data_IF_323064635338
#
_entry.id   IF_323064635338
#
_cell.length_a   1.000
_cell.length_b   1.000
_cell.length_c   1.000
_cell.angle_alpha   90.00
_cell.angle_beta   90.00
_cell.angle_gamma   90.00
#
_symmetry.space_group_name_H-M   'P 1'
#
loop_
_entity.id
_entity.type
_entity.pdbx_description
1 polymer ?
#
# COMPACT_ATOMS: atom_id res chain seq x y z
N UNK A 1 18.47 -22.69 -90.33
CA UNK A 1 17.53 -22.83 -88.63
C UNK A 1 18.47 -22.81 -87.58
N UNK A 2 18.52 -21.32 -87.04
CA UNK A 2 19.10 -21.27 -85.82
C UNK A 2 17.96 -21.47 -84.78
N UNK A 3 17.71 -22.33 -83.85
CA UNK A 3 17.34 -22.52 -82.72
C UNK A 3 18.23 -21.30 -81.33
N UNK A 4 17.53 -20.63 -81.14
CA UNK A 4 18.22 -19.89 -80.18
C UNK A 4 17.31 -20.50 -78.85
N UNK A 5 18.05 -20.97 -77.55
CA UNK A 5 17.90 -21.22 -76.55
C UNK A 5 17.47 -20.09 -75.45
N UNK A 6 16.29 -19.40 -75.03
CA UNK A 6 16.56 -18.75 -73.83
C UNK A 6 16.64 -19.23 -72.34
N UNK A 7 17.71 -19.15 -71.79
CA UNK A 7 18.08 -19.57 -70.33
C UNK A 7 17.32 -18.64 -69.37
N UNK A 8 16.25 -18.83 -68.86
CA UNK A 8 15.50 -18.26 -67.81
C UNK A 8 16.33 -17.96 -66.63
N UNK A 9 16.80 -17.44 -65.68
CA UNK A 9 17.42 -17.49 -64.46
C UNK A 9 17.07 -17.19 -63.51
N UNK A 10 16.46 -18.31 -62.67
CA UNK A 10 15.10 -17.60 -61.73
C UNK A 10 15.87 -17.03 -60.35
N UNK A 11 16.10 -16.70 -59.97
CA UNK A 11 16.75 -15.80 -58.91
C UNK A 11 15.52 -16.30 -57.94
N UNK A 12 15.80 -17.08 -57.17
CA UNK A 12 15.25 -17.09 -55.83
C UNK A 12 16.09 -16.20 -54.54
N UNK A 13 15.17 -15.65 -53.69
CA UNK A 13 15.97 -14.47 -52.47
C UNK A 13 16.07 -15.57 -51.59
N UNK A 14 17.14 -15.60 -51.33
CA UNK A 14 17.79 -16.33 -49.54
C UNK A 14 16.94 -14.85 -48.86
N UNK A 15 16.27 -15.04 -47.99
CA UNK A 15 16.22 -14.67 -46.88
C UNK A 15 16.84 -15.34 -45.19
N UNK A 16 17.79 -14.63 -45.65
CA UNK A 16 18.84 -14.97 -43.66
C UNK A 16 18.47 -14.36 -42.94
N UNK A 17 17.33 -14.83 -41.97
CA UNK A 17 17.00 -14.57 -40.86
C UNK A 17 18.44 -14.50 -39.89
N UNK A 18 18.83 -13.19 -39.30
CA UNK A 18 19.43 -12.64 -38.44
C UNK A 18 19.27 -13.78 -37.21
N UNK A 19 20.15 -13.88 -35.92
CA UNK A 19 19.99 -14.38 -34.88
C UNK A 19 19.06 -13.31 -33.86
N UNK A 20 18.02 -13.41 -33.16
CA UNK A 20 17.19 -12.21 -32.56
C UNK A 20 17.54 -11.77 -31.29
N UNK A 21 18.44 -12.82 -30.89
CA UNK A 21 18.41 -13.02 -29.47
C UNK A 21 20.08 -13.69 -29.24
N UNK A 22 20.90 -13.39 -28.22
CA UNK A 22 21.61 -14.58 -27.78
C UNK A 22 20.97 -15.78 -27.52
N UNK A 23 21.50 -16.62 -27.71
CA UNK A 23 21.27 -18.27 -27.21
C UNK A 23 22.33 -18.51 -26.87
N UNK A 24 22.40 -19.52 -25.42
CA UNK A 24 23.22 -19.68 -24.58
C UNK A 24 22.54 -21.64 -24.26
N UNK A 25 23.18 -22.62 -24.62
CA UNK A 25 22.99 -23.66 -23.93
C UNK A 25 24.36 -24.35 -23.35
N UNK A 26 25.20 -23.59 -23.08
CA UNK A 26 26.44 -24.61 -22.68
C UNK A 26 26.65 -24.24 -21.08
N UNK A 27 27.94 -24.20 -20.69
CA UNK A 27 28.71 -23.88 -19.56
C UNK A 27 29.15 -22.62 -20.18
N UNK A 28 28.40 -21.40 -19.37
CA UNK A 28 29.25 -19.82 -19.82
C UNK A 28 29.71 -19.17 -18.27
N UNK A 29 30.45 -18.33 -18.36
CA UNK A 29 31.15 -17.84 -17.01
C UNK A 29 31.53 -16.33 -17.18
N UNK A 30 31.06 -15.38 -16.60
CA UNK A 30 32.27 -14.31 -16.88
C UNK A 30 33.31 -13.46 -15.36
N UNK A 31 34.56 -13.77 -16.32
CA UNK A 31 35.69 -13.72 -14.83
C UNK A 31 35.60 -12.27 -14.42
N UNK A 32 36.57 -12.31 -13.74
CA UNK A 32 36.36 -10.74 -12.73
C UNK A 32 37.35 -10.45 -13.62
N UNK A 33 36.16 -8.96 -13.76
CA UNK A 33 36.95 -7.50 -15.05
C UNK A 33 36.89 -7.51 -15.75
N UNK A 34 35.44 -8.62 -16.46
CA UNK A 34 35.33 -8.82 -17.77
C UNK A 34 34.11 -8.08 -17.42
N UNK A 35 33.30 -7.25 -18.86
CA UNK A 35 32.32 -6.48 -18.98
C UNK A 35 31.61 -7.11 -20.06
N UNK A 36 30.43 -7.19 -20.13
CA UNK A 36 29.51 -8.13 -21.03
C UNK A 36 28.28 -7.16 -21.59
N UNK A 37 28.12 -6.75 -22.49
CA UNK A 37 26.94 -6.15 -22.76
C UNK A 37 26.11 -6.84 -24.03
N UNK A 38 24.56 -7.06 -23.59
CA UNK A 38 23.60 -7.19 -24.19
C UNK A 38 22.41 -6.22 -24.54
N UNK A 39 23.02 -5.92 -26.15
CA UNK A 39 21.73 -5.12 -26.83
C UNK A 39 20.62 -5.83 -27.37
N UNK A 40 20.59 -7.03 -27.43
CA UNK A 40 19.66 -7.93 -27.47
C UNK A 40 19.16 -8.99 -26.82
N UNK A 41 17.73 -9.60 -26.82
CA UNK A 41 17.58 -10.62 -26.40
C UNK A 41 18.49 -11.75 -25.77
N UNK A 42 18.19 -12.10 -24.34
CA UNK A 42 19.30 -13.26 -23.72
C UNK A 42 18.60 -14.32 -23.89
N UNK A 43 18.76 -15.71 -24.56
CA UNK A 43 17.81 -16.82 -23.54
C UNK A 43 18.94 -17.77 -23.01
N UNK A 44 18.65 -18.04 -21.91
CA UNK A 44 19.38 -18.84 -20.61
C UNK A 44 19.17 -20.43 -20.93
N UNK A 45 19.85 -21.25 -21.63
CA UNK A 45 19.21 -22.73 -21.78
C UNK A 45 20.58 -24.07 -21.11
N UNK A 46 21.28 -22.78 -20.33
CA UNK A 46 22.67 -23.67 -19.61
C UNK A 46 23.34 -22.84 -18.20
N UNK A 47 23.98 -23.21 -17.80
CA UNK A 47 24.68 -23.18 -16.74
C UNK A 47 25.31 -21.69 -17.19
N UNK A 48 24.96 -21.10 -16.26
CA UNK A 48 25.23 -19.28 -16.25
C UNK A 48 25.28 -18.37 -14.86
N UNK A 49 26.44 -19.42 -14.20
CA UNK A 49 26.88 -18.84 -12.97
C UNK A 49 28.09 -18.46 -12.30
N UNK A 50 28.57 -18.52 -11.31
CA UNK A 50 29.66 -18.02 -10.55
C UNK A 50 30.14 -16.89 -11.72
N UNK A 51 29.67 -15.86 -11.98
CA UNK A 51 29.79 -14.66 -12.60
C UNK A 51 30.04 -13.78 -12.08
N UNK A 52 31.45 -13.27 -12.16
CA UNK A 52 32.39 -12.82 -11.17
C UNK A 52 32.63 -10.55 -11.88
N UNK A 53 31.85 -10.44 -13.06
CA UNK A 53 32.11 -8.83 -13.58
C UNK A 53 30.80 -9.02 -13.69
N UNK A 54 31.10 -7.59 -14.96
CA UNK A 54 30.00 -6.63 -15.01
C UNK A 54 28.86 -7.71 -15.99
N UNK A 55 27.54 -7.51 -15.95
CA UNK A 55 26.55 -7.27 -17.43
C UNK A 55 26.05 -6.40 -17.17
N UNK A 56 25.62 -5.75 -18.44
CA UNK A 56 24.61 -4.63 -19.34
C UNK A 56 23.67 -5.46 -19.94
N UNK A 57 22.40 -5.01 -19.56
CA UNK A 57 21.58 -4.54 -21.05
C UNK A 57 20.97 -3.76 -21.84
N UNK A 58 20.68 -3.61 -22.70
CA UNK A 58 20.72 -1.73 -23.31
C UNK A 58 20.10 -2.18 -24.23
N UNK A 59 18.66 -1.20 -24.49
CA UNK A 59 17.80 -0.66 -25.44
C UNK A 59 17.50 0.35 -25.44
N UNK A 60 17.76 1.36 -26.53
CA UNK A 60 16.98 2.93 -26.47
C UNK A 60 15.93 2.67 -27.21
N UNK A 61 15.12 1.52 -27.23
CA UNK A 61 13.52 1.62 -28.00
C UNK A 61 13.74 -0.54 -27.72
N UNK A 62 12.01 -0.21 -27.17
CA UNK A 62 11.74 -1.94 -27.49
C UNK A 62 11.89 -2.57 -25.99
N UNK A 63 10.84 -3.31 -25.65
CA UNK A 63 11.27 -4.42 -24.67
C UNK A 63 12.80 -5.07 -24.86
N UNK A 64 13.32 -5.59 -23.79
CA UNK A 64 14.46 -6.65 -23.99
C UNK A 64 13.92 -7.87 -22.83
N UNK A 65 13.99 -9.20 -23.55
CA UNK A 65 13.74 -10.06 -22.75
C UNK A 65 14.67 -11.17 -22.30
N UNK A 66 14.47 -11.44 -21.14
CA UNK A 66 15.78 -12.69 -20.17
C UNK A 66 14.74 -13.51 -20.69
N UNK A 67 15.20 -14.85 -20.87
CA UNK A 67 14.15 -16.02 -20.67
C UNK A 67 15.04 -17.29 -20.94
N UNK A 68 14.40 -18.65 -21.18
CA UNK A 68 14.82 -19.87 -21.36
C UNK A 68 14.84 -20.82 -19.94
N UNK A 69 15.28 -21.78 -19.64
CA UNK A 69 15.11 -22.77 -18.83
C UNK A 69 16.14 -22.45 -17.21
N UNK A 70 17.46 -21.52 -17.41
CA UNK A 70 17.98 -21.51 -15.79
C UNK A 70 18.63 -20.12 -15.70
N UNK A 71 18.40 -19.85 -14.51
CA UNK A 71 18.34 -18.60 -13.78
C UNK A 71 19.61 -18.32 -13.76
N UNK A 72 20.34 -17.35 -14.89
CA UNK A 72 21.27 -16.51 -15.07
C UNK A 72 21.18 -15.70 -12.97
N UNK A 73 23.10 -15.89 -12.86
CA UNK A 73 23.65 -15.11 -11.42
C UNK A 73 24.47 -14.40 -12.01
N UNK A 74 24.27 -13.35 -11.92
CA UNK A 74 25.32 -11.91 -12.24
C UNK A 74 26.06 -11.63 -10.73
N UNK A 75 27.15 -11.31 -10.31
CA UNK A 75 27.88 -10.35 -9.26
C UNK A 75 27.44 -9.34 -9.43
N UNK A 76 27.36 -8.17 -11.00
CA UNK A 76 27.08 -6.97 -10.91
C UNK A 76 26.20 -7.19 -12.71
N UNK A 77 25.20 -6.03 -12.14
CA UNK A 77 24.13 -6.32 -13.34
C UNK A 77 23.54 -4.84 -13.09
N UNK A 78 23.73 -4.47 -14.46
CA UNK A 78 23.38 -2.96 -15.42
C UNK A 78 21.74 -3.03 -16.23
N UNK A 79 21.14 -2.03 -15.99
CA UNK A 79 19.69 -2.23 -17.14
C UNK A 79 19.52 -0.59 -17.39
N UNK A 80 19.71 -0.61 -18.90
CA UNK A 80 19.35 0.79 -19.26
C UNK A 80 18.73 -0.02 -20.22
N UNK A 81 17.35 0.18 -20.19
CA UNK A 81 16.30 -0.31 -21.45
C UNK A 81 15.19 0.45 -21.31
N UNK A 82 15.13 1.55 -22.36
CA UNK A 82 13.91 2.79 -22.14
C UNK A 82 12.75 1.54 -22.15
N UNK A 83 12.60 0.52 -23.28
CA UNK A 83 11.01 0.09 -23.01
C UNK A 83 10.87 -0.99 -22.25
N UNK A 84 12.08 -1.34 -21.19
CA UNK A 84 11.64 -1.74 -20.15
C UNK A 84 12.61 -3.53 -20.35
N UNK A 85 13.06 -4.46 -19.42
CA UNK A 85 13.50 -5.45 -19.45
C UNK A 85 12.46 -6.56 -18.94
N UNK A 86 12.05 -7.29 -19.68
CA UNK A 86 11.07 -8.40 -19.09
C UNK A 86 11.83 -9.72 -18.93
N UNK A 87 11.55 -10.10 -17.67
CA UNK A 87 11.75 -11.60 -17.33
C UNK A 87 11.14 -12.68 -17.19
N UNK A 88 11.30 -13.52 -18.09
CA UNK A 88 10.71 -14.82 -17.98
C UNK A 88 10.89 -16.19 -17.43
N UNK A 89 12.14 -15.86 -16.59
CA UNK A 89 12.83 -16.90 -15.83
C UNK A 89 13.55 -15.55 -14.58
N UNK A 90 13.91 -15.87 -13.50
CA UNK A 90 14.38 -15.80 -12.42
C UNK A 90 15.89 -14.92 -13.03
N UNK A 91 15.76 -13.69 -12.26
CA UNK A 91 17.42 -13.64 -12.70
C UNK A 91 18.16 -12.72 -11.06
N UNK A 92 19.17 -13.40 -10.56
CA UNK A 92 20.08 -12.96 -9.58
C UNK A 92 20.93 -12.19 -9.25
N UNK A 93 21.23 -11.50 -8.10
CA UNK A 93 22.08 -10.51 -7.72
C UNK A 93 22.74 -11.00 -6.90
N UNK A 94 24.14 -10.89 -7.27
CA UNK A 94 25.41 -11.58 -5.85
C UNK A 94 25.89 -10.21 -5.09
N UNK A 95 25.75 -8.86 -5.92
CA UNK A 95 26.51 -7.64 -5.38
C UNK A 95 25.61 -6.82 -6.03
N UNK A 96 25.82 -5.81 -7.08
CA UNK A 96 24.88 -4.53 -7.53
C UNK A 96 23.91 -4.59 -8.97
N UNK A 97 22.86 -4.68 -8.53
CA UNK A 97 22.07 -4.10 -9.73
C UNK A 97 21.74 -2.48 -9.97
N UNK A 98 22.13 -2.05 -10.80
CA UNK A 98 22.21 -0.82 -11.37
C UNK A 98 20.95 -0.12 -12.46
N UNK A 99 19.78 0.02 -11.70
CA UNK A 99 18.73 0.32 -12.59
C UNK A 99 19.37 2.05 -12.98
N UNK A 100 19.50 1.98 -14.10
CA UNK A 100 19.37 2.96 -15.14
C UNK A 100 18.67 3.73 -15.75
N UNK A 101 17.76 2.89 -16.60
CA UNK A 101 16.59 3.45 -17.73
C UNK A 101 15.92 1.89 -17.54
N UNK A 102 14.18 2.62 -17.62
CA UNK A 102 13.40 1.66 -17.67
C UNK A 102 13.12 0.71 -16.23
N UNK A 103 11.89 -0.38 -16.58
CA UNK A 103 11.45 -1.36 -15.16
C UNK A 103 12.28 -2.44 -16.09
N UNK A 104 12.42 -2.92 -14.78
CA UNK A 104 12.43 -4.31 -14.82
C UNK A 104 11.23 -5.33 -14.61
N UNK A 105 10.65 -6.01 -15.61
CA UNK A 105 9.18 -6.26 -15.97
C UNK A 105 8.90 -8.07 -14.94
N UNK A 106 8.26 -8.19 -14.33
CA UNK A 106 8.17 -10.22 -14.17
C UNK A 106 6.79 -10.29 -14.10
N UNK A 107 5.98 -10.64 -14.72
CA UNK A 107 4.59 -11.00 -14.57
C UNK A 107 3.91 -11.24 -13.22
N UNK A 108 2.64 -10.14 -13.22
CA UNK A 108 2.47 -10.73 -11.70
C UNK A 108 1.60 -12.20 -11.26
N UNK A 109 1.19 -12.71 -12.53
CA UNK A 109 0.36 -13.85 -12.27
C UNK A 109 1.57 -14.93 -12.12
N UNK A 110 2.87 -14.78 -11.93
CA UNK A 110 3.76 -15.86 -12.06
C UNK A 110 4.97 -15.19 -10.73
N UNK A 111 4.09 -15.51 -9.62
CA UNK A 111 5.51 -15.29 -8.59
C UNK A 111 6.57 -16.10 -8.48
N UNK A 112 6.82 -17.19 -9.06
CA UNK A 112 8.15 -17.53 -9.72
C UNK A 112 9.14 -17.01 -10.40
N UNK A 113 8.49 -16.14 -11.25
CA UNK A 113 9.64 -15.27 -12.05
C UNK A 113 9.58 -14.00 -11.22
N UNK A 114 11.20 -13.37 -10.59
CA UNK A 114 11.41 -12.37 -9.96
C UNK A 114 13.28 -11.65 -10.58
N UNK A 115 13.38 -10.66 -9.90
CA UNK A 115 14.61 -10.15 -10.04
C UNK A 115 14.96 -10.66 -8.25
N UNK A 116 15.99 -11.18 -8.30
CA UNK A 116 16.24 -11.66 -6.69
C UNK A 116 17.80 -11.31 -6.26
N UNK A 117 17.90 -10.86 -4.74
CA UNK A 117 19.08 -10.43 -4.48
C UNK A 117 19.52 -11.19 -3.75
N UNK A 118 21.02 -12.20 -3.62
CA UNK A 118 21.49 -13.05 -2.65
C UNK A 118 22.10 -12.23 -1.78
N UNK A 119 23.07 -12.91 -0.66
CA UNK A 119 23.64 -12.55 0.62
C UNK A 119 24.17 -10.85 0.50
N UNK A 120 24.70 -10.52 -0.60
CA UNK A 120 25.51 -9.13 -0.60
C UNK A 120 25.08 -8.57 -1.74
N UNK A 121 23.58 -9.33 -2.12
CA UNK A 121 22.84 -8.39 -3.22
C UNK A 121 22.25 -6.97 -3.13
N UNK A 122 22.67 -5.67 -3.69
CA UNK A 122 21.96 -4.46 -3.35
C UNK A 122 21.55 -4.07 -4.51
N UNK A 123 20.95 -2.72 -4.38
CA UNK A 123 20.51 -1.81 -5.85
C UNK A 123 20.92 -0.66 -5.57
N UNK A 124 20.98 0.10 -6.58
CA UNK A 124 21.15 1.67 -6.87
C UNK A 124 20.39 1.82 -8.30
N UNK A 125 19.76 2.87 -8.27
CA UNK A 125 19.14 3.79 -8.88
C UNK A 125 17.73 3.77 -9.67
N UNK A 126 17.28 3.30 -8.33
CA UNK A 126 15.69 2.85 -8.55
C UNK A 126 14.50 5.05 -8.07
N UNK A 127 13.73 4.59 -9.26
CA UNK A 127 12.73 5.39 -9.06
C UNK A 127 11.88 5.44 -9.81
N UNK A 128 10.33 6.48 -10.02
CA UNK A 128 9.62 6.46 -10.74
C UNK A 128 9.75 5.54 -11.89
N UNK A 129 10.50 5.34 -12.75
CA UNK A 129 10.77 4.82 -13.93
C UNK A 129 11.62 4.09 -14.10
N UNK A 130 12.46 3.36 -13.26
CA UNK A 130 13.67 2.03 -12.95
C UNK A 130 13.26 1.51 -11.29
N UNK A 131 13.06 0.55 -11.85
CA UNK A 131 12.26 -0.36 -10.60
C UNK A 131 11.65 -1.67 -11.06
N UNK A 132 11.48 -2.46 -9.99
CA UNK A 132 10.39 -3.85 -10.29
C UNK A 132 9.35 -3.35 -10.64
N UNK A 133 8.64 -3.59 -11.73
CA UNK A 133 7.36 -3.89 -11.77
C UNK A 133 7.01 -4.98 -12.36
N UNK A 134 6.68 -5.58 -10.47
CA UNK A 134 6.13 -7.08 -10.63
C UNK A 134 6.92 -7.20 -9.16
N UNK A 135 7.27 -8.55 -9.41
CA UNK A 135 8.25 -9.60 -7.97
C UNK A 135 9.87 -8.94 -7.96
N UNK A 136 9.71 -8.71 -6.84
CA UNK A 136 11.39 -8.80 -6.50
C UNK A 136 11.63 -9.74 -5.76
N UNK A 137 12.56 -10.54 -5.69
CA UNK A 137 12.97 -11.31 -3.97
C UNK A 137 14.06 -11.21 -3.41
N UNK A 138 15.17 -11.53 -1.88
CA UNK A 138 15.58 -11.89 -1.19
C UNK A 138 15.96 -12.81 -0.32
N UNK A 139 17.32 -13.19 -0.41
CA UNK A 139 17.47 -14.67 0.24
C UNK A 139 19.07 -14.32 0.96
N UNK A 140 19.14 -15.25 1.67
CA UNK A 140 20.21 -14.69 3.18
C UNK A 140 20.44 -12.99 3.28
N UNK A 141 19.23 -12.41 3.99
CA UNK A 141 19.24 -11.03 4.35
C UNK A 141 17.87 -11.14 5.53
N UNK A 142 18.14 -10.71 6.34
CA UNK A 142 17.23 -10.01 7.36
C UNK A 142 16.17 -8.85 7.06
N UNK A 143 17.20 -7.96 6.32
CA UNK A 143 16.86 -6.67 6.60
C UNK A 143 16.71 -6.09 4.41
N UNK A 144 15.76 -5.98 3.84
CA UNK A 144 15.66 -5.23 2.47
C UNK A 144 14.58 -4.18 2.23
N UNK A 145 15.06 -3.53 1.47
CA UNK A 145 13.84 -2.88 0.29
C UNK A 145 13.62 -3.32 -0.93
N UNK A 146 12.34 -3.56 -0.95
CA UNK A 146 12.10 -3.88 -2.47
C UNK A 146 11.89 -2.84 -2.85
N UNK A 147 12.47 -2.46 -4.54
CA UNK A 147 12.45 -1.77 -5.40
C UNK A 147 11.31 -1.77 -6.11
N UNK A 148 10.16 -2.09 -6.01
CA UNK A 148 8.62 -2.52 -6.44
C UNK A 148 8.34 -1.34 -6.44
N UNK A 149 6.92 -1.29 -7.63
CA UNK A 149 6.32 -0.09 -8.02
C UNK A 149 5.59 -0.03 -8.88
N UNK A 150 4.47 0.78 -9.72
CA UNK A 150 3.33 0.35 -10.72
C UNK A 150 4.09 1.86 -12.03
N UNK A 151 3.78 2.03 -13.21
CA UNK A 151 4.63 3.04 -14.04
C UNK A 151 4.28 4.24 -13.31
N UNK A 152 5.60 4.83 -13.17
CA UNK A 152 5.54 6.19 -12.62
C UNK A 152 5.58 6.55 -10.96
N UNK A 153 5.53 5.48 -10.40
CA UNK A 153 5.35 5.10 -9.42
C UNK A 153 6.16 4.09 -8.00
N UNK A 154 7.30 4.51 -7.82
CA UNK A 154 7.92 3.92 -6.35
C UNK A 154 6.78 3.46 -5.11
N UNK A 155 6.82 2.02 -4.97
CA UNK A 155 5.72 1.90 -3.69
C UNK A 155 6.96 0.87 -2.80
N UNK A 156 8.26 0.90 -2.35
CA UNK A 156 8.69 0.37 -1.86
C UNK A 156 8.09 -0.38 -0.85
N UNK A 157 8.63 -1.50 -0.05
CA UNK A 157 8.21 -2.05 1.20
C UNK A 157 9.31 -2.53 1.65
N UNK A 158 9.81 -1.92 3.13
CA UNK A 158 11.03 -2.65 3.45
C UNK A 158 11.01 -3.39 4.67
N UNK A 159 11.28 -4.09 4.60
CA UNK A 159 11.28 -5.90 5.63
C UNK A 159 12.52 -6.05 6.48
N UNK A 160 12.02 -6.44 7.84
CA UNK A 160 12.50 -6.58 9.21
C UNK A 160 12.56 -7.76 9.65
N UNK A 161 13.31 -8.82 9.35
CA UNK A 161 12.97 -10.22 9.49
C UNK A 161 13.62 -10.51 10.46
N UNK A 162 13.34 -11.35 11.96
CA UNK A 162 14.03 -12.28 12.54
C UNK A 162 15.18 -12.39 12.48
N UNK A 163 15.83 -13.26 11.65
CA UNK A 163 16.55 -13.75 10.96
C UNK A 163 16.92 -13.66 9.51
N UNK A 164 18.19 -14.20 9.05
CA UNK A 164 17.98 -14.39 7.41
C UNK A 164 16.72 -15.10 6.71
N UNK A 165 16.64 -14.70 5.69
CA UNK A 165 15.19 -15.21 4.96
C UNK A 165 16.23 -16.22 3.92
N UNK A 166 15.25 -17.26 4.15
CA UNK A 166 15.47 -18.36 2.67
C UNK A 166 15.36 -17.92 1.64
N UNK A 167 13.83 -17.16 1.38
CA UNK A 167 13.69 -16.35 0.59
C UNK A 167 12.54 -15.52 1.26
N UNK A 168 12.26 -14.44 0.70
CA UNK A 168 11.33 -13.25 0.57
C UNK A 168 10.86 -12.76 -0.35
N UNK A 169 9.98 -12.34 -1.03
CA UNK A 169 9.03 -12.45 -2.18
C UNK A 169 8.49 -11.12 -2.11
N UNK A 170 8.61 -9.82 -2.71
CA UNK A 170 7.43 -8.84 -2.42
C UNK A 170 7.04 -8.53 -4.18
N UNK A 171 5.75 -8.28 -4.44
CA UNK A 171 5.13 -7.22 -5.37
C UNK A 171 4.03 -6.22 -4.97
N UNK A 172 3.87 -5.13 -5.61
CA UNK A 172 3.21 -4.15 -5.56
C UNK A 172 1.53 -4.40 -6.32
N UNK A 173 0.50 -4.03 -5.81
CA UNK A 173 -0.74 -3.72 -6.65
C UNK A 173 -1.55 -2.55 -6.33
N UNK A 174 -1.77 -1.74 -7.71
CA UNK A 174 -2.59 -0.89 -7.23
C UNK A 174 -3.75 -1.09 -8.27
N UNK A 175 -4.44 -1.82 -7.49
CA UNK A 175 -5.68 -2.34 -8.34
C UNK A 175 -6.75 -2.25 -6.54
N UNK A 176 -7.96 -2.62 -7.06
CA UNK A 176 -9.27 -2.64 -5.96
C UNK A 176 -8.45 -3.66 -4.89
N UNK A 177 -8.67 -4.53 -3.85
CA UNK A 177 -8.21 -5.70 -3.19
C UNK A 177 -9.69 -6.48 -3.32
N UNK A 178 -10.70 -5.88 -3.52
CA UNK A 178 -11.66 -7.14 -4.22
C UNK A 178 -11.87 -7.38 -5.27
N UNK A 179 -11.07 -6.71 -6.17
CA UNK A 179 -11.18 -7.32 -7.31
C UNK A 179 -9.55 -7.46 -8.07
N UNK A 180 -9.29 -8.16 -7.54
CA UNK A 180 -7.58 -8.68 -7.71
C UNK A 180 -7.31 -9.33 -9.13
N UNK A 181 -6.44 -8.80 -9.79
CA UNK A 181 -5.93 -8.95 -11.12
C UNK A 181 -5.33 -10.08 -11.75
N UNK A 182 -4.52 -10.87 -10.28
CA UNK A 182 -3.69 -11.80 -10.38
C UNK A 182 -4.16 -12.82 -9.49
N UNK A 183 -4.87 -12.99 -8.55
CA UNK A 183 -5.61 -13.49 -7.16
C UNK A 183 -6.95 -14.06 -7.99
N UNK A 184 -7.51 -15.32 -7.89
CA UNK A 184 -8.92 -16.15 -7.86
C UNK A 184 -9.85 -15.76 -7.04
N UNK A 185 -9.47 -15.48 -5.89
CA UNK A 185 -9.89 -14.90 -4.57
C UNK A 185 -10.07 -13.26 -4.42
N UNK A 186 -10.79 -12.84 -4.02
CA UNK A 186 -10.97 -11.35 -3.81
C UNK A 186 -10.74 -11.20 -2.41
N UNK A 187 -10.08 -10.00 -1.66
CA UNK A 187 -9.97 -9.56 -0.51
C UNK A 187 -10.59 -8.82 0.08
N UNK A 188 -12.16 -9.37 0.11
CA UNK A 188 -13.50 -8.27 0.62
C UNK A 188 -12.71 -7.57 1.90
N UNK A 189 -13.16 -6.18 1.32
CA UNK A 189 -12.96 -4.68 2.23
C UNK A 189 -14.02 -5.11 3.31
N UNK A 190 -14.84 -6.09 2.97
CA UNK A 190 -15.90 -5.61 4.20
C UNK A 190 -15.62 -7.23 4.86
N UNK A 191 -14.85 -8.21 5.11
CA UNK A 191 -14.48 -9.54 5.94
C UNK A 191 -13.37 -8.65 6.72
N UNK A 192 -13.80 -8.09 7.54
CA UNK A 192 -12.71 -7.67 8.32
C UNK A 192 -13.06 -7.77 10.26
N UNK A 193 -11.68 -7.88 10.93
CA UNK A 193 -11.92 -7.53 12.71
C UNK A 193 -12.30 -6.64 12.81
N UNK A 194 -13.01 -6.73 13.94
CA UNK A 194 -14.41 -5.60 14.57
C UNK A 194 -13.62 -4.29 14.99
N UNK A 195 -12.56 -4.01 15.01
CA UNK A 195 -11.89 -2.73 15.41
C UNK A 195 -11.45 -2.37 14.16
N UNK A 196 -11.41 -2.57 12.95
CA UNK A 196 -11.00 -1.93 11.38
C UNK A 196 -12.52 -1.72 10.86
N UNK A 197 -12.49 0.16 10.99
CA UNK A 197 -13.42 0.67 9.93
C UNK A 197 -13.22 0.75 8.63
N UNK A 198 -12.14 0.75 7.89
CA UNK A 198 -11.98 0.96 6.84
C UNK A 198 -10.87 0.51 6.20
N UNK A 199 -10.46 0.15 5.08
CA UNK A 199 -9.73 -0.89 4.16
C UNK A 199 -9.46 -0.39 2.90
N UNK A 200 -7.88 -0.02 2.29
CA UNK A 200 -8.07 0.73 1.01
C UNK A 200 -8.64 0.04 0.19
N UNK A 201 -9.34 0.23 -0.66
CA UNK A 201 -9.57 0.15 -1.98
C UNK A 201 -8.64 0.38 -3.03
N UNK A 202 -7.79 0.88 -3.08
CA UNK A 202 -7.00 1.40 -4.42
C UNK A 202 -5.61 0.41 -4.40
N UNK A 203 -5.04 -0.10 -3.51
CA UNK A 203 -3.50 -1.17 -3.98
C UNK A 203 -3.62 -1.68 -2.39
N UNK A 204 -2.48 -2.47 -2.50
CA UNK A 204 -2.24 -3.87 -1.51
C UNK A 204 -0.63 -4.55 -1.98
N UNK A 205 -0.06 -4.86 -1.09
CA UNK A 205 1.27 -5.61 -1.46
C UNK A 205 0.88 -7.46 -1.09
N UNK A 206 1.57 -8.33 -2.06
CA UNK A 206 1.97 -9.48 -1.38
C UNK A 206 3.36 -9.20 -1.19
N UNK A 207 3.38 -9.90 0.23
CA UNK A 207 4.83 -10.41 0.59
C UNK A 207 4.77 -12.03 0.90
N UNK A 208 5.53 -12.68 0.57
CA UNK A 208 5.79 -13.86 1.06
C UNK A 208 7.26 -14.40 1.86
N UNK A 209 7.15 -15.13 2.93
CA UNK A 209 8.35 -14.62 4.36
C UNK A 209 7.67 -15.66 5.13
N UNK A 210 8.74 -16.42 5.39
CA UNK A 210 8.29 -17.73 6.21
C UNK A 210 8.90 -17.06 8.05
N UNK A 211 9.18 -15.90 7.96
CA UNK A 211 10.18 -15.62 9.05
C UNK A 211 9.18 -14.57 9.81
N UNK A 212 9.29 -14.66 11.28
CA UNK A 212 8.55 -13.15 11.34
C UNK A 212 9.07 -11.64 11.44
N UNK A 213 8.26 -11.02 11.28
CA UNK A 213 8.87 -9.71 10.29
C UNK A 213 8.30 -8.64 10.99
N UNK A 214 9.17 -7.24 10.98
CA UNK A 214 7.73 -6.00 11.09
C UNK A 214 8.25 -5.54 9.12
N UNK A 215 7.60 -4.51 8.37
CA UNK A 215 7.31 -3.91 7.31
C UNK A 215 6.99 -2.75 7.74
N UNK A 216 7.58 -2.21 6.87
CA UNK A 216 7.56 -0.84 6.28
C UNK A 216 7.05 -0.42 5.37
N UNK A 217 5.93 0.55 4.52
CA UNK A 217 5.27 0.89 3.90
C UNK A 217 5.05 2.44 3.83
N UNK A 218 5.29 2.91 2.43
CA UNK A 218 4.86 4.49 1.80
C UNK A 218 3.34 4.85 1.93
N UNK A 219 3.00 5.51 1.43
CA UNK A 219 2.14 6.31 0.82
C UNK A 219 2.33 7.81 0.19
N UNK A 220 0.90 7.57 -0.89
CA UNK A 220 1.36 9.23 -1.52
C UNK A 220 -0.48 9.39 -1.88
N UNK A 221 -0.13 10.65 -2.23
CA UNK A 221 -1.82 11.25 -2.74
C UNK A 221 -2.55 9.98 -3.42
N UNK A 222 -2.43 9.34 -4.30
CA UNK A 222 -3.20 8.14 -4.66
C UNK A 222 -3.67 7.17 -3.84
N UNK A 223 -2.82 6.81 -3.01
CA UNK A 223 -3.37 6.24 -1.67
C UNK A 223 -4.38 6.62 -1.01
N UNK A 224 -5.11 7.60 -1.49
CA UNK A 224 -5.87 8.46 -0.93
C UNK A 224 -6.56 7.82 0.87
N UNK A 225 -4.90 8.33 1.73
CA UNK A 225 -4.84 7.91 3.03
C UNK A 225 -6.24 8.87 3.63
N UNK A 226 -6.46 10.26 3.30
CA UNK A 226 -7.72 11.04 3.79
C UNK A 226 -8.92 10.37 3.57
N UNK A 227 -8.76 9.15 2.86
CA UNK A 227 -10.49 8.81 2.62
C UNK A 227 -10.54 7.43 3.77
N UNK A 228 -9.65 7.15 4.00
CA UNK A 228 -9.35 6.18 5.08
C UNK A 228 -9.52 6.84 6.82
N UNK A 229 -8.61 7.61 7.16
CA UNK A 229 -8.73 8.18 8.31
C UNK A 229 -8.29 9.80 8.36
N UNK A 230 -9.01 10.43 9.36
CA UNK A 230 -8.56 11.92 9.60
C UNK A 230 -7.23 12.15 10.75
N UNK A 231 -6.86 11.29 11.14
CA UNK A 231 -5.74 11.08 11.49
C UNK A 231 -4.57 10.03 10.94
N UNK A 232 -3.12 10.32 11.19
CA UNK A 232 -2.46 9.02 10.52
C UNK A 232 -1.83 8.30 11.63
N UNK A 233 -2.87 8.59 13.02
CA UNK A 233 -2.85 8.02 14.26
C UNK A 233 -3.33 6.86 14.12
N UNK A 234 -4.59 6.68 13.51
CA UNK A 234 -5.54 5.97 13.63
C UNK A 234 -5.18 4.96 12.21
N UNK A 235 -4.12 5.19 11.26
CA UNK A 235 -3.92 4.29 10.03
C UNK A 235 -3.30 2.94 10.86
N UNK A 236 -3.33 2.15 10.22
CA UNK A 236 -2.86 0.69 10.49
C UNK A 236 -2.36 0.01 9.71
N UNK A 237 -1.15 -0.87 9.36
CA UNK A 237 -1.33 -2.02 8.26
C UNK A 237 -2.28 -3.06 8.40
N UNK A 238 -2.72 -3.60 7.74
CA UNK A 238 -3.83 -5.11 7.58
C UNK A 238 -2.97 -6.15 6.83
N UNK A 239 -3.34 -6.82 7.14
CA UNK A 239 -2.84 -8.02 6.24
C UNK A 239 -4.19 -8.85 6.47
N UNK A 240 -4.73 -9.03 4.97
CA UNK A 240 -5.67 -10.52 4.61
C UNK A 240 -5.20 -12.02 5.03
N UNK A 241 -6.05 -12.69 6.37
CA UNK A 241 -5.25 -13.73 6.93
C UNK A 241 -5.92 -15.24 5.65
N UNK A 242 -5.01 -15.97 5.63
CA UNK A 242 -4.88 -17.05 4.37
C UNK A 242 -6.34 -18.16 4.99
N UNK A 243 -6.30 -18.32 6.45
CA UNK A 243 -7.10 -19.26 6.97
C UNK A 243 -8.56 -18.34 7.67
N UNK A 244 -8.19 -17.28 8.34
CA UNK A 244 -9.66 -16.38 8.57
C UNK A 244 -10.48 -16.19 7.38
N UNK A 245 -9.81 -15.96 5.95
CA UNK A 245 -10.33 -14.81 4.72
C UNK A 245 -10.89 -13.81 5.67
N UNK A 246 -10.20 -13.17 6.20
CA UNK A 246 -10.43 -11.56 6.91
C UNK A 246 -9.40 -10.87 6.73
N UNK A 247 -9.38 -9.42 7.07
CA UNK A 247 -8.82 -8.53 6.76
C UNK A 247 -8.77 -8.63 8.46
N UNK A 248 -7.20 -8.69 8.94
CA UNK A 248 -6.46 -8.25 10.61
C UNK A 248 -6.08 -7.52 10.69
N UNK A 249 -5.75 -6.79 11.59
CA UNK A 249 -5.21 -5.31 12.65
C UNK A 249 -3.45 -6.03 12.55
N UNK A 250 -2.15 -5.21 11.53
CA UNK A 250 -1.28 -5.51 11.61
C UNK A 250 -0.40 -4.66 12.59
N UNK A 251 -1.09 -3.45 12.92
CA UNK A 251 -1.03 -2.50 13.49
C UNK A 251 -0.08 -1.03 13.31
N UNK A 252 -0.10 -0.23 14.00
CA UNK A 252 1.30 1.11 13.97
C UNK A 252 2.22 0.47 15.00
N UNK A 253 3.14 0.46 14.58
CA UNK A 253 4.21 0.58 15.87
C UNK A 253 5.47 2.22 15.51
N UNK A 254 5.06 2.74 14.27
CA UNK A 254 5.12 4.31 13.32
C UNK A 254 5.06 4.98 12.52
N UNK A 255 3.94 5.77 12.28
CA UNK A 255 3.55 6.38 11.24
C UNK A 255 4.14 7.98 11.51
N UNK A 256 4.51 8.32 10.57
CA UNK A 256 5.15 9.57 9.73
C UNK A 256 4.81 10.22 8.67
N UNK A 257 4.74 11.67 8.50
CA UNK A 257 3.87 12.48 7.55
C UNK A 257 2.71 13.09 8.31
N UNK A 258 2.00 12.83 7.33
CA UNK A 258 0.33 13.71 6.86
C UNK A 258 -0.09 12.45 5.85
N UNK A 259 -1.56 12.79 5.42
CA UNK A 259 -2.59 12.10 5.36
C UNK A 259 -2.25 12.52 3.19
N UNK A 260 -1.55 13.21 2.95
CA UNK A 260 -1.02 13.30 1.33
C UNK A 260 0.19 12.21 1.49
N UNK A 261 1.18 12.44 2.16
CA UNK A 261 2.87 11.45 2.39
C UNK A 261 3.27 10.91 3.18
N UNK A 262 3.32 10.39 3.80
CA UNK A 262 4.07 9.12 4.65
C UNK A 262 4.27 8.03 4.29
N UNK A 263 4.83 7.60 6.32
CA UNK A 263 5.08 5.78 5.70
C UNK A 263 4.29 5.76 7.37
N UNK A 264 4.73 4.27 7.58
CA UNK A 264 3.67 3.27 8.50
C UNK A 264 4.67 2.46 8.92
N UNK A 265 5.08 2.02 9.77
CA UNK A 265 5.62 0.61 10.11
C UNK A 265 4.61 -0.58 10.88
N UNK A 266 4.12 -2.06 10.63
CA UNK A 266 3.74 -3.05 11.15
C UNK A 266 4.00 -3.25 12.55
N UNK A 267 3.15 -4.11 13.39
CA UNK A 267 3.89 -4.70 14.19
C UNK A 267 4.46 -5.86 13.67
N UNK A 268 5.18 -7.36 14.29
CA UNK A 268 5.75 -7.61 14.31
C UNK A 268 4.77 -9.36 13.86
N UNK A 269 4.87 -9.89 12.60
CA UNK A 269 4.01 -11.09 12.21
C UNK A 269 4.89 -11.94 11.14
N UNK A 270 4.21 -12.88 10.64
CA UNK A 270 5.03 -14.23 9.72
C UNK A 270 3.80 -13.61 8.35
N UNK A 271 4.75 -13.21 7.09
CA UNK A 271 4.19 -13.00 6.08
C UNK A 271 3.35 -13.51 5.54
N UNK A 272 4.08 -15.40 5.69
CA UNK A 272 3.31 -16.07 4.61
C UNK A 272 2.16 -16.47 5.50
N UNK A 273 1.11 -16.01 6.35
CA UNK A 273 0.33 -15.96 7.16
C UNK A 273 -0.69 -15.47 6.40
N UNK A 274 -0.59 -14.32 5.62
CA UNK A 274 -1.32 -13.28 4.66
C UNK A 274 -0.84 -13.60 3.45
N UNK A 275 -2.20 -12.99 2.72
CA UNK A 275 -1.95 -12.95 1.13
C UNK A 275 -1.43 -11.87 0.54
N UNK A 276 -2.54 -10.55 1.19
CA UNK A 276 -2.40 -9.13 0.30
C UNK A 276 -1.84 -8.20 2.16
N UNK A 277 -1.20 -7.35 1.90
CA UNK A 277 -1.24 -6.44 3.23
C UNK A 277 -1.75 -5.13 2.38
N UNK A 278 -2.28 -4.33 3.20
CA UNK A 278 -2.52 -2.75 2.68
C UNK A 278 -2.83 -1.94 4.08
N UNK A 279 -3.61 -0.67 3.84
CA UNK A 279 -3.75 0.29 4.69
C UNK A 279 -5.08 -0.51 5.52
N UNK A 280 -5.20 0.38 6.74
CA UNK A 280 -6.51 0.53 7.35
C UNK A 280 -6.61 1.31 8.23
N UNK A 281 -7.76 1.85 9.00
CA UNK A 281 -7.82 2.60 9.73
C UNK A 281 -9.06 2.05 10.87
N UNK A 282 -8.55 2.33 12.09
CA UNK A 282 -9.39 1.42 13.28
C UNK A 282 -10.51 2.79 13.74
N UNK A 283 -11.58 2.07 14.43
CA UNK A 283 -12.17 3.35 14.90
C UNK A 283 -11.93 3.88 15.93
N UNK A 284 -11.73 5.50 15.60
CA UNK A 284 -11.97 6.32 17.00
C UNK A 284 -12.85 5.76 17.65
N UNK A 285 -12.63 5.22 18.47
CA UNK A 285 -13.50 4.70 20.16
C UNK A 285 -13.31 6.22 20.81
N UNK A 286 -14.17 7.19 19.95
CA UNK A 286 -14.18 8.00 20.94
C UNK A 286 -14.47 7.55 23.16
N UNK A 287 -13.38 7.65 23.55
CA UNK A 287 -13.24 7.10 25.14
C UNK A 287 -14.04 7.74 25.44
N UNK A 288 -15.19 7.01 26.74
CA UNK A 288 -15.83 7.98 27.57
C UNK A 288 -14.75 9.35 28.02
N UNK A 289 -13.32 8.74 27.98
CA UNK A 289 -12.84 10.36 28.84
C UNK A 289 -13.11 11.44 27.59
N UNK A 290 -13.81 11.49 26.45
CA UNK A 290 -13.87 12.26 25.17
C UNK A 290 -15.33 13.11 25.30
N UNK A 291 -16.25 11.74 26.26
CA UNK A 291 -17.81 12.39 26.25
C UNK A 291 -17.92 12.99 27.39
N UNK A 292 -17.07 14.10 27.93
CA UNK A 292 -17.05 14.58 29.81
C UNK A 292 -18.47 15.14 29.83
N UNK A 293 -18.55 15.11 31.30
CA UNK A 293 -19.72 15.92 31.65
C UNK A 293 -19.70 17.32 31.63
N UNK A 294 -20.84 18.32 31.08
CA UNK A 294 -20.04 19.64 30.84
C UNK A 294 -20.81 20.53 31.85
N UNK A 295 -20.21 21.61 32.43
CA UNK A 295 -20.76 22.78 33.01
C UNK A 295 -21.08 24.02 32.06
N UNK A 296 -22.42 24.57 32.40
CA UNK A 296 -23.02 25.55 31.00
C UNK A 296 -22.98 26.77 31.80
N UNK A 297 -22.47 28.15 31.52
CA UNK A 297 -22.48 29.20 32.38
C UNK A 297 -22.78 30.63 31.25
N UNK A 298 -24.43 30.41 30.61
CA UNK A 298 -24.73 31.07 29.44
C UNK A 298 -24.60 33.31 30.01
N UNK A 299 -23.37 33.90 30.39
CA UNK A 299 -23.35 34.73 31.00
C UNK A 299 -22.65 35.62 30.34
N UNK A 300 -21.89 35.80 28.55
CA UNK A 300 -21.42 36.35 28.03
C UNK A 300 -19.78 37.07 28.03
N UNK A 301 -19.39 36.26 28.91
CA UNK A 301 -18.00 36.08 29.56
C UNK A 301 -17.28 35.34 28.46
N UNK A 302 -17.42 34.65 27.73
CA UNK A 302 -16.60 33.52 26.83
C UNK A 302 -16.52 32.44 27.19
N UNK A 303 -16.68 32.16 28.54
CA UNK A 303 -16.38 30.75 29.23
C UNK A 303 -17.58 29.81 29.27
N UNK A 304 -17.59 28.33 28.63
CA UNK A 304 -18.40 28.03 28.69
C UNK A 304 -20.02 28.58 28.23
N UNK A 305 -20.36 29.78 27.23
CA UNK A 305 -21.35 30.51 27.13
C UNK A 305 -22.36 29.35 26.04
N UNK A 306 -21.86 28.29 25.56
CA UNK A 306 -22.31 27.54 24.74
C UNK A 306 -21.99 25.74 25.09
N UNK A 307 -22.55 24.63 24.62
CA UNK A 307 -22.33 23.63 24.71
C UNK A 307 -21.30 23.26 23.78
N UNK A 308 -19.93 22.81 23.64
CA UNK A 308 -19.07 22.22 23.39
C UNK A 308 -18.85 20.77 23.13
N UNK A 309 -18.63 19.99 22.33
CA UNK A 309 -19.07 18.75 22.44
C UNK A 309 -18.34 18.30 20.70
N UNK A 310 -16.55 18.16 21.84
CA UNK A 310 -15.58 18.07 20.49
C UNK A 310 -15.44 16.67 19.70
N UNK A 311 -16.54 15.82 20.30
CA UNK A 311 -16.73 14.81 18.70
C UNK A 311 -17.90 14.87 17.58
N UNK A 312 -18.32 16.53 17.97
CA UNK A 312 -19.27 17.25 16.96
C UNK A 312 -18.65 17.71 15.65
N UNK A 313 -17.36 18.25 16.17
CA UNK A 313 -16.15 18.83 14.93
C UNK A 313 -16.06 17.45 13.66
N UNK A 314 -15.87 16.51 14.05
CA UNK A 314 -15.13 15.30 13.52
C UNK A 314 -16.56 14.35 12.78
N UNK A 315 -17.83 14.58 13.15
CA UNK A 315 -19.04 14.13 13.09
C UNK A 315 -20.07 15.29 12.44
N UNK A 316 -19.88 16.15 11.28
CA UNK A 316 -21.16 17.05 11.02
C UNK A 316 -22.57 16.39 11.25
N UNK A 317 -22.34 15.51 11.08
CA UNK A 317 -23.47 14.43 10.49
C UNK A 317 -23.74 13.91 12.14
N UNK A 318 -24.86 14.89 12.94
CA UNK A 318 -24.92 14.27 13.62
C UNK A 318 -26.21 14.47 14.64
N UNK A 319 -26.80 14.45 15.82
CA UNK A 319 -28.35 14.59 16.70
C UNK A 319 -27.98 14.76 17.92
N UNK A 320 -28.20 15.92 18.36
CA UNK A 320 -27.82 16.17 19.68
C UNK A 320 -29.47 16.29 20.35
N UNK A 321 -29.43 16.18 21.73
CA UNK A 321 -31.06 15.65 21.89
C UNK A 321 -30.60 16.17 23.71
N UNK A 322 -31.68 17.13 24.62
CA UNK A 322 -31.25 17.51 25.88
C UNK A 322 -32.35 17.44 26.19
N UNK A 323 -32.37 16.29 27.86
CA UNK A 323 -33.60 16.21 28.56
C UNK A 323 -33.43 17.28 29.94
N UNK A 324 -34.81 17.43 30.78
CA UNK A 324 -34.53 17.91 32.08
C UNK A 324 -34.48 16.41 32.53
N UNK A 325 -34.64 17.21 34.01
CA UNK A 325 -34.20 15.77 35.12
C UNK A 325 -35.29 14.81 35.33
N UNK A 326 -36.77 15.33 34.30
CA UNK A 326 -37.95 14.82 34.58
C UNK A 326 -38.01 13.94 33.38
N UNK A 327 -37.26 13.73 32.43
CA UNK A 327 -37.24 12.82 31.37
C UNK A 327 -37.58 13.98 30.21
N UNK A 328 -38.08 15.02 30.51
CA UNK A 328 -38.80 16.17 28.94
C UNK A 328 -37.58 16.14 28.02
N UNK A 329 -37.94 16.28 26.78
CA UNK A 329 -36.88 16.71 25.77
C UNK A 329 -37.22 18.42 25.73
N UNK A 330 -36.19 18.89 25.80
CA UNK A 330 -35.96 20.99 26.10
C UNK A 330 -34.94 21.08 24.62
N UNK A 331 -34.17 20.39 24.45
CA UNK A 331 -33.28 20.73 23.04
C UNK A 331 -33.13 19.44 22.09
N UNK A 332 -33.42 19.58 21.00
CA UNK A 332 -32.98 18.59 20.07
C UNK A 332 -32.48 19.49 18.19
N UNK A 333 -31.32 19.29 17.95
CA UNK A 333 -30.89 19.82 16.92
C UNK A 333 -29.77 18.47 16.32
N UNK A 334 -30.03 18.64 14.70
CA UNK A 334 -29.55 18.20 13.27
C UNK A 334 -28.49 18.54 13.58
N UNK A 335 -26.86 18.14 12.95
CA UNK A 335 -25.65 18.45 12.11
C UNK A 335 -25.24 19.94 12.94
N UNK A 336 -25.48 19.50 14.57
CA UNK A 336 -25.19 19.90 15.85
C UNK A 336 -23.48 20.85 15.71
N UNK A 337 -23.53 21.97 15.98
CA UNK A 337 -22.09 22.73 16.04
C UNK A 337 -22.28 24.10 17.09
N UNK A 338 -22.30 23.24 18.01
CA UNK A 338 -22.32 24.55 19.14
C UNK A 338 -23.53 25.24 19.63
N UNK A 339 -24.61 25.01 18.96
CA UNK A 339 -25.62 25.91 19.71
C UNK A 339 -26.14 26.26 20.44
N UNK A 340 -26.33 25.32 21.27
CA UNK A 340 -26.76 25.15 22.47
C UNK A 340 -26.65 26.25 23.59
N UNK A 341 -27.21 27.22 23.93
CA UNK A 341 -26.60 28.31 24.76
C UNK A 341 -27.78 28.50 25.70
N UNK A 342 -28.10 27.25 26.09
CA UNK A 342 -28.67 26.81 28.04
C UNK A 342 -30.18 27.27 26.87
N UNK A 343 -30.66 27.39 26.03
CA UNK A 343 -32.29 27.98 25.89
C UNK A 343 -32.67 26.80 24.80
N UNK A 344 -34.12 26.64 25.51
CA UNK A 344 -35.06 25.22 24.90
C UNK A 344 -35.36 25.50 23.48
N UNK A 345 -35.23 24.69 22.55
CA UNK A 345 -36.20 24.37 21.47
C UNK A 345 -37.33 23.35 20.90
N UNK A 346 -37.35 22.77 22.46
CA UNK A 346 -38.71 21.66 22.30
C UNK A 346 -39.29 21.55 23.83
N UNK A 347 -40.77 21.41 23.63
CA UNK A 347 -41.39 21.20 25.26
C UNK A 347 -42.80 22.41 25.39
N UNK A 348 -42.75 22.71 26.46
CA UNK A 348 -43.78 23.29 26.65
C UNK A 348 -42.88 24.89 27.11
N UNK A 349 -42.97 25.84 26.18
CA UNK A 349 -41.73 26.68 26.52
C UNK A 349 -42.44 27.70 26.94
N UNK A 350 -43.00 28.44 28.01
CA UNK A 350 -44.03 29.20 28.49
C UNK A 350 -43.00 30.63 28.22
N UNK A 351 -41.85 30.72 28.14
CA UNK A 351 -41.54 32.12 27.53
C UNK A 351 -40.43 31.73 26.75
N UNK A 352 -40.56 31.83 25.54
CA UNK A 352 -39.16 31.43 25.06
C UNK A 352 -37.46 32.29 24.97
N UNK A 353 -37.96 33.54 25.83
CA UNK A 353 -36.89 34.19 25.92
C UNK A 353 -35.90 34.16 27.33
N UNK A 354 -36.75 33.11 28.17
CA UNK A 354 -36.56 33.37 29.80
C UNK A 354 -35.20 32.18 30.01
N UNK A 355 -34.52 31.79 29.13
CA UNK A 355 -33.53 30.23 28.96
C UNK A 355 -34.04 29.40 30.03
N UNK A 356 -33.21 28.30 30.23
CA UNK A 356 -33.49 27.08 31.21
C UNK A 356 -33.04 27.27 32.17
N UNK A 357 -33.95 26.79 33.20
CA UNK A 357 -33.44 26.75 34.79
C UNK A 357 -32.19 25.92 35.04
N UNK A 358 -31.47 27.14 35.90
CA UNK A 358 -30.55 26.61 36.62
C UNK A 358 -30.77 24.41 36.98
N UNK A 359 -29.81 23.87 36.84
CA UNK A 359 -29.68 22.44 37.31
C UNK A 359 -29.06 21.28 36.30
N UNK A 360 -29.54 19.94 36.79
CA UNK A 360 -28.89 19.02 35.91
C UNK A 360 -29.76 18.79 34.38
N UNK A 361 -29.12 18.63 33.24
CA UNK A 361 -29.99 18.29 32.46
C UNK A 361 -29.20 17.24 31.64
N UNK A 362 -29.82 15.94 30.80
CA UNK A 362 -29.17 15.32 30.10
C UNK A 362 -28.97 15.33 29.11
N UNK A 363 -27.74 14.73 27.72
CA UNK A 363 -27.59 14.72 27.12
C UNK A 363 -27.53 13.76 26.56
N UNK A 364 -28.27 13.39 25.08
CA UNK A 364 -27.88 12.35 24.40
C UNK A 364 -27.34 12.55 22.79
N UNK A 365 -26.14 12.27 22.79
CA UNK A 365 -25.72 12.74 21.37
C UNK A 365 -25.30 10.96 20.66
N UNK A 366 -26.08 11.51 19.29
CA UNK A 366 -25.84 10.46 18.15
C UNK A 366 -25.15 10.48 16.76
N UNK A 367 -23.84 9.94 16.68
CA UNK A 367 -23.07 10.66 15.37
C UNK A 367 -23.45 9.32 14.09
N UNK A 368 -23.94 9.95 13.30
CA UNK A 368 -24.93 9.23 12.27
C UNK A 368 -23.76 8.68 11.45
N UNK A 369 -22.52 8.96 11.01
CA UNK A 369 -21.74 8.38 10.48
C UNK A 369 -20.76 7.35 10.97
N UNK A 370 -20.30 7.16 12.73
CA UNK A 370 -19.86 5.93 13.12
C UNK A 370 -21.12 5.18 13.87
N UNK A 371 -22.44 5.55 14.10
CA UNK A 371 -23.32 4.86 14.37
C UNK A 371 -23.28 5.06 15.91
N UNK A 372 -22.07 6.05 16.37
CA UNK A 372 -22.24 6.27 17.84
C UNK A 372 -23.22 6.60 18.33
N UNK A 373 -23.86 6.01 19.38
CA UNK A 373 -24.37 6.73 20.36
C UNK A 373 -23.91 6.99 22.10
N UNK A 374 -24.48 8.38 22.23
CA UNK A 374 -23.27 8.47 23.93
C UNK A 374 -24.32 9.48 24.61
N UNK A 375 -24.48 8.99 26.03
CA UNK A 375 -25.45 10.15 27.10
C UNK A 375 -24.60 10.57 28.04
N UNK A 376 -24.59 11.57 28.20
CA UNK A 376 -23.96 12.05 29.57
C UNK A 376 -24.73 13.24 30.39
N UNK A 377 -24.05 14.15 31.10
CA UNK A 377 -24.99 14.90 32.18
C UNK A 377 -24.19 16.17 32.06
N UNK A 378 -25.06 17.62 31.76
CA UNK A 378 -24.77 19.05 32.49
C UNK A 378 -25.00 19.66 33.06
N UNK A 379 -24.40 20.54 34.10
CA UNK A 379 -24.98 21.14 34.91
C UNK A 379 -25.16 22.82 34.01
N UNK A 380 -26.35 23.52 34.39
CA UNK A 380 -26.60 24.66 33.55
C UNK A 380 -26.70 25.34 34.53
N UNK A 381 -25.68 26.80 34.77
CA UNK A 381 -25.62 27.68 35.61
C UNK A 381 -26.39 29.25 35.22
N UNK A 382 -27.58 29.41 35.69
CA UNK A 382 -28.16 30.51 35.58
C UNK A 382 -28.02 31.65 36.77
N UNK A 383 -26.78 32.95 36.72
CA UNK A 383 -26.60 34.07 37.29
C UNK A 383 -28.12 34.62 37.07
#
# INVERSE_FOLDING_TARGET
>A
MNKNWFYLLLLIPLTISAQNAVHHFGGMRIHENATVGFHTDLVNDGSFDQNRGLVGFYSSSGLRNLSGTFTPKFEDVEFATDGGFNLEIPLLVDNNANFISGNIITDKAFPTIYLGFTTDGFYVGQGANTKVYGYSAVTAQSDFTFPVGLEGRLRPLMLNSSDLNVLAKCAYFFENPNSPSTSPVAFDTDSKEGDIVRISDVEYWKLEGSLPSNITIGWDAFSQIGLLASDINDLVVVGWDRDAQQWVNLGNIQADGDLTTGAITSQNFVPNEYTALSFGSLSNVISESDLANYILSPNGDGINDFLEIAATEDSPNNLLSIYNRHGGLVFQQEDYSDEFVGKANQGIVYDKGSGLPSGVYFYVIELKDTGIKHQGYLHLTSQ
#
